data_IF_088768297957
#
_entry.id   IF_088768297957
#
_cell.length_a   1.000
_cell.length_b   1.000
_cell.length_c   1.000
_cell.angle_alpha   90.00
_cell.angle_beta   90.00
_cell.angle_gamma   90.00
#
_symmetry.space_group_name_H-M   'P 1'
#
loop_
_entity.id
_entity.type
_entity.pdbx_description
1 polymer ?
#
# COMPACT_ATOMS: atom_id res chain seq x y z
N UNK A 1 8.34 47.46 -13.04
CA UNK A 1 8.67 46.50 -12.56
C UNK A 1 8.41 46.18 -11.14
N UNK A 2 7.18 45.63 -10.87
CA UNK A 2 6.00 44.85 -9.97
C UNK A 2 6.66 43.87 -9.26
N UNK A 3 7.60 44.38 -8.06
CA UNK A 3 7.84 43.27 -7.32
C UNK A 3 6.97 42.27 -7.08
N UNK A 4 6.51 41.57 -7.45
CA UNK A 4 5.63 40.31 -6.54
C UNK A 4 6.10 39.68 -5.43
N UNK A 5 5.75 40.15 -4.18
CA UNK A 5 5.97 40.02 -3.21
C UNK A 5 5.64 38.27 -3.06
N UNK A 6 6.55 37.70 -2.32
CA UNK A 6 6.44 36.48 -2.56
C UNK A 6 5.75 36.31 -1.13
N UNK A 7 4.53 35.37 -1.26
CA UNK A 7 3.67 35.43 -0.06
C UNK A 7 4.15 34.14 0.51
N UNK A 8 5.02 34.51 1.74
CA UNK A 8 5.55 33.22 2.73
C UNK A 8 3.88 32.86 3.13
N UNK A 9 4.14 31.14 2.20
CA UNK A 9 3.30 30.30 2.37
C UNK A 9 3.95 29.74 3.35
N UNK A 10 3.77 29.58 4.40
CA UNK A 10 3.61 28.70 5.76
C UNK A 10 3.99 26.88 5.52
N UNK A 11 4.77 27.19 5.46
CA UNK A 11 5.28 25.51 5.39
C UNK A 11 4.62 24.63 5.85
N UNK A 12 3.87 23.52 5.48
CA UNK A 12 2.74 22.29 5.05
C UNK A 12 3.60 21.29 5.86
N UNK A 13 4.90 21.11 5.87
CA UNK A 13 5.53 20.37 7.20
C UNK A 13 5.95 21.18 8.17
N UNK A 14 4.36 20.61 9.11
CA UNK A 14 4.48 21.70 10.43
C UNK A 14 5.33 20.50 11.09
N UNK A 15 5.23 21.05 12.46
CA UNK A 15 5.79 19.96 13.57
C UNK A 15 5.16 19.31 14.16
N UNK A 16 3.75 19.06 14.42
CA UNK A 16 2.91 18.12 14.21
C UNK A 16 3.34 17.04 12.25
N UNK A 17 3.15 17.61 11.47
CA UNK A 17 3.40 16.49 10.73
C UNK A 17 4.66 16.06 10.50
N UNK A 18 5.82 16.84 10.83
CA UNK A 18 7.16 15.86 10.97
C UNK A 18 7.00 14.80 12.29
N UNK A 19 6.07 15.10 13.47
CA UNK A 19 6.08 14.56 14.43
C UNK A 19 5.32 12.67 13.87
N UNK A 20 4.67 12.70 12.62
CA UNK A 20 4.49 11.50 12.15
C UNK A 20 5.40 10.45 11.48
N UNK A 21 7.08 11.67 11.61
CA UNK A 21 8.07 10.44 11.14
C UNK A 21 8.44 9.30 12.09
N UNK A 22 8.61 8.39 11.62
CA UNK A 22 8.38 7.20 13.07
C UNK A 22 7.29 6.19 13.19
N UNK A 23 5.81 7.05 13.18
CA UNK A 23 4.63 6.21 13.56
C UNK A 23 4.21 4.48 12.82
N UNK A 24 4.17 4.08 13.89
CA UNK A 24 4.27 2.43 13.69
C UNK A 24 2.32 2.09 13.93
N UNK A 25 2.22 1.20 12.67
CA UNK A 25 0.90 0.55 13.06
C UNK A 25 1.43 -0.75 13.76
N UNK A 26 0.19 -1.30 14.29
CA UNK A 26 -0.33 -3.03 14.79
C UNK A 26 0.83 -3.48 14.02
N UNK A 27 1.73 -4.68 14.23
CA UNK A 27 1.73 -5.78 13.41
C UNK A 27 0.41 -6.91 13.35
N UNK A 28 0.11 -6.94 12.26
CA UNK A 28 -0.98 -7.99 11.86
C UNK A 28 -0.74 -9.16 10.55
N UNK A 29 -1.31 -10.20 10.97
CA UNK A 29 -1.50 -11.52 10.49
C UNK A 29 -2.26 -10.95 9.44
N UNK A 30 -2.06 -11.38 7.74
CA UNK A 30 -2.60 -11.46 6.88
C UNK A 30 -3.59 -12.50 6.75
N UNK A 31 -4.79 -12.15 6.53
CA UNK A 31 -6.00 -13.44 6.34
C UNK A 31 -5.61 -14.67 5.14
N UNK A 32 -5.45 -15.74 6.03
CA UNK A 32 -5.43 -16.75 5.22
C UNK A 32 -4.02 -16.85 4.82
N UNK A 33 -3.38 -18.31 3.90
CA UNK A 33 -2.19 -18.35 4.28
C UNK A 33 -1.50 -17.93 2.03
N UNK A 34 -0.26 -17.97 1.79
CA UNK A 34 0.21 -18.34 0.44
C UNK A 34 -0.64 -19.69 -0.05
N UNK A 35 -1.78 -19.21 -1.01
CA UNK A 35 -2.53 -20.27 -1.74
C UNK A 35 -2.33 -20.34 -3.24
N UNK A 36 -2.64 -21.85 -3.70
CA UNK A 36 -2.45 -21.98 -5.28
C UNK A 36 -3.68 -21.39 -5.64
N UNK A 37 -4.71 -20.72 -5.27
CA UNK A 37 -6.00 -20.16 -5.91
C UNK A 37 -5.90 -18.74 -5.96
N UNK A 38 -5.60 -18.25 -4.99
CA UNK A 38 -4.69 -16.88 -4.75
C UNK A 38 -3.79 -16.69 -6.23
N UNK A 39 -2.82 -17.53 -5.63
CA UNK A 39 -1.66 -17.33 -6.89
C UNK A 39 -2.32 -17.83 -8.55
N UNK A 40 -3.16 -18.65 -8.49
CA UNK A 40 -3.75 -17.89 -9.82
C UNK A 40 -4.28 -16.97 -10.53
N UNK A 41 -5.73 -16.52 -9.71
CA UNK A 41 -6.51 -15.42 -9.90
C UNK A 41 -5.81 -14.28 -9.95
N UNK A 42 -4.36 -14.45 -9.15
CA UNK A 42 -3.56 -13.09 -9.14
C UNK A 42 -2.89 -12.83 -10.34
N UNK A 43 -2.02 -13.91 -10.94
CA UNK A 43 -1.48 -13.81 -12.05
C UNK A 43 -2.63 -13.93 -13.15
N UNK A 44 -3.74 -14.13 -12.96
CA UNK A 44 -4.46 -14.03 -14.45
C UNK A 44 -5.52 -12.74 -14.37
N UNK A 45 -4.87 -12.21 -13.35
CA UNK A 45 -5.48 -10.58 -13.38
C UNK A 45 -4.58 -9.78 -13.47
N UNK A 46 -3.28 -9.79 -13.54
CA UNK A 46 -1.98 -9.38 -14.39
C UNK A 46 -1.75 -10.00 -15.47
N UNK A 47 -2.39 -10.61 -16.16
CA UNK A 47 -1.99 -11.29 -17.29
C UNK A 47 -0.89 -11.65 -17.58
N UNK A 48 -0.06 -12.53 -16.24
CA UNK A 48 1.59 -13.42 -16.35
C UNK A 48 1.29 -14.43 -16.39
N UNK A 49 2.22 -15.27 -17.38
CA UNK A 49 1.83 -16.39 -17.87
C UNK A 49 2.77 -17.39 -17.82
N UNK A 50 4.09 -16.70 -16.71
CA UNK A 50 5.11 -17.55 -16.31
C UNK A 50 4.47 -19.04 -16.02
N UNK A 51 5.63 -20.04 -16.00
CA UNK A 51 5.04 -21.23 -15.59
C UNK A 51 5.37 -21.98 -14.49
N UNK A 52 6.34 -21.19 -13.88
CA UNK A 52 7.06 -20.87 -12.66
C UNK A 52 5.79 -20.95 -11.71
N UNK A 53 4.34 -20.06 -11.82
CA UNK A 53 3.40 -20.18 -10.69
C UNK A 53 2.74 -21.24 -10.51
N UNK A 54 2.75 -22.66 -11.40
CA UNK A 54 1.76 -23.34 -11.78
C UNK A 54 2.28 -24.46 -12.04
N UNK A 55 3.22 -24.94 -13.06
CA UNK A 55 3.86 -26.02 -13.90
C UNK A 55 5.09 -26.41 -12.43
N UNK A 56 4.77 -27.62 -11.04
CA UNK A 56 5.66 -28.17 -10.58
C UNK A 56 6.91 -28.54 -10.98
N UNK A 57 6.71 -29.30 -12.03
CA UNK A 57 7.90 -29.81 -12.87
C UNK A 57 8.68 -29.57 -13.27
N UNK A 58 7.89 -27.87 -14.20
CA UNK A 58 8.87 -26.61 -14.55
C UNK A 58 9.64 -26.11 -13.70
N UNK A 59 8.64 -25.69 -12.41
CA UNK A 59 9.43 -25.02 -11.32
C UNK A 59 10.27 -25.80 -10.90
N UNK A 60 10.86 -26.95 -10.22
CA UNK A 60 11.30 -28.05 -10.22
C UNK A 60 12.89 -27.74 -10.66
N UNK A 61 12.36 -27.29 -11.83
CA UNK A 61 14.22 -27.72 -12.92
C UNK A 61 14.66 -26.21 -13.24
N UNK A 62 14.13 -24.86 -12.00
CA UNK A 62 14.61 -23.47 -12.38
C UNK A 62 15.51 -23.60 -10.80
N UNK A 63 16.26 -22.18 -10.27
CA UNK A 63 16.87 -21.99 -9.18
C UNK A 63 15.82 -21.56 -8.32
N UNK A 64 14.94 -21.76 -8.00
CA UNK A 64 13.70 -21.89 -6.81
C UNK A 64 13.64 -23.01 -6.68
N UNK A 65 13.20 -24.76 -7.49
CA UNK A 65 13.34 -25.43 -6.80
C UNK A 65 11.46 -26.12 -6.57
N UNK A 66 10.97 -24.82 -6.44
CA UNK A 66 8.96 -24.81 -6.09
C UNK A 66 8.37 -23.91 -6.85
N UNK A 67 7.28 -24.33 -6.90
CA UNK A 67 6.53 -22.94 -7.30
C UNK A 67 6.69 -21.52 -6.44
N UNK A 68 6.57 -20.40 -7.46
CA UNK A 68 7.11 -19.14 -6.72
C UNK A 68 5.67 -18.40 -6.84
N UNK A 69 5.44 -17.33 -6.11
CA UNK A 69 4.72 -16.38 -6.35
C UNK A 69 5.61 -14.89 -6.67
N UNK A 70 4.33 -14.19 -7.50
CA UNK A 70 4.68 -12.88 -8.32
C UNK A 70 5.05 -12.40 -7.10
N UNK A 71 6.21 -11.28 -6.58
CA UNK A 71 6.64 -10.91 -5.24
C UNK A 71 6.25 -10.25 -4.99
N UNK A 72 4.85 -9.19 -5.81
CA UNK A 72 4.27 -8.17 -4.85
C UNK A 72 2.83 -9.33 -4.98
N UNK A 73 2.41 -9.92 -5.42
CA UNK A 73 1.80 -10.58 -4.66
C UNK A 73 0.95 -10.45 -3.51
N UNK A 74 2.16 -10.38 -2.24
CA UNK A 74 1.72 -10.62 -0.94
C UNK A 74 1.57 -9.29 -0.36
N UNK A 75 1.69 -8.17 -1.14
CA UNK A 75 1.45 -6.89 -1.07
C UNK A 75 -0.39 -6.64 -0.76
N UNK A 76 -0.48 -7.65 -1.47
CA UNK A 76 -1.84 -7.14 -1.81
C UNK A 76 -2.43 -8.39 -0.90
N UNK A 77 -2.04 -9.30 -0.24
CA UNK A 77 -2.80 -10.32 1.10
C UNK A 77 -2.84 -9.10 2.04
N UNK A 78 -2.87 -8.16 2.34
CA UNK A 78 -2.47 -7.55 3.35
C UNK A 78 -3.97 -6.64 3.28
N UNK A 79 -4.94 -6.52 2.52
CA UNK A 79 -5.74 -6.45 2.41
C UNK A 79 -7.41 -6.67 1.95
N UNK A 80 -6.99 -8.14 2.72
CA UNK A 80 -7.84 -9.59 2.76
C UNK A 80 -8.81 -8.97 3.87
N UNK A 81 -9.90 -9.06 3.79
CA UNK A 81 -10.57 -9.03 4.45
C UNK A 81 -11.25 -10.10 5.39
N UNK A 82 -10.87 -10.37 6.62
CA UNK A 82 -11.26 -11.46 7.67
C UNK A 82 -13.19 -11.94 7.35
N UNK A 83 -13.35 -13.20 6.90
CA UNK A 83 -15.10 -13.21 6.63
C UNK A 83 -16.11 -12.86 8.40
N UNK A 84 -15.61 -12.62 9.51
CA UNK A 84 -16.11 -12.22 10.45
C UNK A 84 -15.68 -10.42 10.83
N UNK A 85 -15.06 -9.92 9.58
CA UNK A 85 -14.29 -8.19 10.06
C UNK A 85 -15.96 -7.64 9.12
N UNK A 86 -15.80 -6.17 9.72
CA UNK A 86 -16.86 -5.49 9.12
C UNK A 86 -16.47 -5.40 7.60
N UNK A 87 -17.07 -5.28 6.70
CA UNK A 87 -16.65 -4.63 4.84
C UNK A 87 -16.28 -3.38 5.08
N UNK A 88 -15.23 -2.37 5.48
CA UNK A 88 -14.92 -1.31 5.36
C UNK A 88 -15.81 -0.48 3.76
N UNK A 89 -16.06 -0.96 2.99
CA UNK A 89 -15.84 -0.65 2.00
C UNK A 89 -18.08 -0.68 1.90
N UNK A 90 -18.56 -1.45 1.93
CA UNK A 90 -20.09 -1.39 2.74
C UNK A 90 -19.99 -0.20 3.38
N UNK A 91 -19.14 -0.15 4.75
CA UNK A 91 -19.47 0.84 5.66
C UNK A 91 -19.44 2.34 4.94
N UNK A 92 -18.60 2.23 4.28
CA UNK A 92 -17.94 3.76 3.50
C UNK A 92 -18.99 4.14 2.65
N UNK A 93 -19.98 2.86 2.14
CA UNK A 93 -21.18 3.40 1.28
C UNK A 93 -22.88 3.70 2.32
N UNK A 94 -22.79 2.60 3.09
CA UNK A 94 -23.55 3.33 3.94
C UNK A 94 -23.42 4.73 4.87
N UNK A 95 -22.16 5.17 4.90
CA UNK A 95 -21.90 6.74 5.37
C UNK A 95 -21.96 7.77 4.97
N UNK A 96 -21.87 7.44 3.46
CA UNK A 96 -21.48 8.38 2.17
C UNK A 96 -21.86 7.29 0.63
N UNK A 97 -23.40 8.08 0.30
CA UNK A 97 -23.69 7.20 -0.68
C UNK A 97 -23.18 7.59 -1.99
N UNK A 98 -21.89 8.43 -1.94
CA UNK A 98 -21.16 9.04 -2.90
C UNK A 98 -19.91 8.44 -2.54
N UNK A 99 -19.01 8.06 -1.86
CA UNK A 99 -17.77 7.36 -1.84
C UNK A 99 -17.61 6.35 -2.86
N UNK A 100 -16.18 6.79 -3.14
CA UNK A 100 -15.43 5.52 -4.29
C UNK A 100 -15.26 4.31 -3.73
N UNK A 101 -15.38 3.76 -2.46
CA UNK A 101 -15.06 2.83 -2.32
C UNK A 101 -13.52 2.68 -2.00
N UNK A 102 -12.36 3.64 -2.25
CA UNK A 102 -11.19 3.34 -2.16
C UNK A 102 -10.51 4.66 -1.06
N UNK A 103 -10.82 5.62 -1.59
CA UNK A 103 -10.26 6.89 -0.43
C UNK A 103 -10.34 7.47 1.26
N UNK A 104 -11.40 7.03 1.32
CA UNK A 104 -12.03 6.66 3.01
C UNK A 104 -12.19 5.57 3.63
N UNK A 105 -11.55 4.60 2.82
CA UNK A 105 -11.70 3.09 3.33
C UNK A 105 -10.57 2.66 4.45
N UNK A 106 -10.76 3.01 5.39
CA UNK A 106 -9.93 2.27 6.41
C UNK A 106 -9.40 1.12 6.16
N UNK A 107 -8.49 0.41 6.26
CA UNK A 107 -7.68 -1.22 6.28
C UNK A 107 -6.86 -1.58 7.31
N UNK A 108 -7.04 -2.80 7.92
CA UNK A 108 -5.92 -2.99 8.84
C UNK A 108 -4.43 -2.55 8.88
N UNK A 109 -4.41 -2.38 9.87
CA UNK A 109 -3.15 -1.78 10.15
C UNK A 109 -2.58 -0.34 9.27
N UNK A 110 -3.82 0.38 9.04
CA UNK A 110 -3.71 1.70 8.28
C UNK A 110 -2.99 2.73 9.85
N UNK A 111 -2.30 3.54 9.23
CA UNK A 111 -1.81 4.22 9.84
C UNK A 111 -2.58 6.26 10.34
N UNK A 112 -2.19 6.26 11.72
CA UNK A 112 -3.23 7.49 12.04
C UNK A 112 -3.33 8.54 10.80
N UNK A 113 -4.13 9.53 10.34
CA UNK A 113 -3.82 10.20 9.10
C UNK A 113 -3.05 11.20 9.68
N UNK A 114 -2.22 11.79 8.61
CA UNK A 114 -1.31 12.96 8.80
C UNK A 114 -2.30 14.59 8.93
N UNK A 115 -1.68 15.06 9.74
CA UNK A 115 -2.37 16.33 10.26
C UNK A 115 -2.06 18.04 9.17
N UNK A 116 -2.82 17.38 8.21
CA UNK A 116 -2.58 18.40 7.05
C UNK A 116 -3.99 18.52 6.51
N UNK A 117 -4.13 20.01 5.95
CA UNK A 117 -4.91 20.27 4.65
C UNK A 117 -5.62 20.15 4.01
N UNK A 118 -4.13 19.26 3.57
CA UNK A 118 -3.80 18.91 1.83
C UNK A 118 -5.10 17.53 1.67
N UNK A 119 -5.54 17.84 0.40
CA UNK A 119 -6.86 16.67 0.30
C UNK A 119 -6.46 15.85 -0.30
N UNK A 120 -5.73 16.09 -1.51
CA UNK A 120 -5.49 15.27 -2.83
C UNK A 120 -4.22 14.15 -2.29
N UNK A 121 -4.64 13.01 -2.48
CA UNK A 121 -3.72 11.80 -2.26
C UNK A 121 -3.56 11.32 -3.76
N UNK A 122 -2.59 11.02 -4.05
CA UNK A 122 -1.92 10.31 -5.05
C UNK A 122 -0.82 9.59 -5.51
N UNK A 123 -0.52 8.26 -5.87
CA UNK A 123 0.29 6.97 -5.53
C UNK A 123 1.59 7.76 -6.48
N UNK A 124 2.48 8.41 -5.96
CA UNK A 124 3.52 8.73 -6.55
C UNK A 124 4.72 7.59 -7.21
N UNK A 125 4.52 6.57 -6.42
CA UNK A 125 5.37 5.69 -6.92
C UNK A 125 5.79 4.50 -5.95
N UNK A 126 5.86 2.99 -6.17
CA UNK A 126 6.05 2.03 -4.99
C UNK A 126 7.74 1.21 -5.47
N UNK A 127 8.42 1.58 -4.38
CA UNK A 127 9.39 0.48 -4.40
C UNK A 127 9.47 -0.67 -3.47
N UNK A 128 10.07 -1.80 -3.84
CA UNK A 128 9.68 -2.56 -3.65
C UNK A 128 10.79 -4.02 -3.37
N UNK A 129 11.30 -4.49 -2.07
CA UNK A 129 12.71 -4.76 -1.83
C UNK A 129 12.26 -6.64 -1.47
N UNK A 130 12.99 -7.06 -2.15
CA UNK A 130 12.58 -8.62 -2.21
C UNK A 130 13.19 -9.57 -2.00
N UNK A 131 13.37 -9.95 -0.36
CA UNK A 131 14.66 -10.69 0.57
C UNK A 131 14.67 -12.35 -0.18
N UNK A 132 13.25 -12.46 0.18
CA UNK A 132 13.30 -13.97 -0.37
C UNK A 132 11.77 -14.52 -1.16
N UNK A 133 11.30 -15.37 -1.84
CA UNK A 133 10.37 -15.46 -2.35
C UNK A 133 9.48 -16.17 -1.71
N UNK A 134 8.14 -15.99 -1.64
CA UNK A 134 7.03 -16.47 -0.44
C UNK A 134 7.12 -18.06 -1.00
N UNK A 135 6.58 -19.22 -0.21
CA UNK A 135 6.29 -20.59 -0.36
C UNK A 135 4.72 -20.66 -0.17
N UNK A 136 4.24 -21.70 -1.30
CA UNK A 136 3.39 -21.83 -0.83
C UNK A 136 2.67 -22.69 0.40
N UNK A 137 1.56 -22.21 1.62
CA UNK A 137 1.63 -22.40 3.20
C UNK A 137 2.10 -21.18 3.69
N UNK A 138 2.85 -20.26 3.13
CA UNK A 138 3.22 -19.17 4.19
C UNK A 138 2.57 -18.69 4.92
N UNK A 139 2.60 -18.22 6.07
CA UNK A 139 1.62 -17.26 6.85
C UNK A 139 2.40 -15.87 6.80
N UNK A 140 1.66 -14.88 6.05
CA UNK A 140 2.20 -13.23 6.11
C UNK A 140 1.83 -12.79 7.10
N UNK A 141 2.83 -11.81 7.64
CA UNK A 141 2.32 -10.75 8.43
C UNK A 141 2.95 -9.41 8.02
N UNK A 142 2.67 -8.48 8.33
CA UNK A 142 2.92 -7.02 7.79
C UNK A 142 2.80 -6.27 9.17
N UNK A 143 3.47 -4.76 8.75
CA UNK A 143 3.50 -3.75 9.57
C UNK A 143 3.76 -2.51 8.26
N UNK A 144 2.72 -1.28 8.85
CA UNK A 144 3.26 -0.24 7.84
C UNK A 144 3.66 0.55 8.84
N UNK A 145 4.40 1.90 8.25
CA UNK A 145 5.21 3.27 9.43
C UNK A 145 5.74 4.08 8.11
N UNK A 146 5.09 5.17 9.15
CA UNK A 146 6.15 6.81 8.08
C UNK A 146 7.52 6.92 7.90
N UNK A 147 8.43 6.06 7.26
CA UNK A 147 9.46 5.96 7.23
C UNK A 147 10.04 7.42 6.95
N UNK A 148 9.31 8.69 5.97
CA UNK A 148 9.90 9.98 5.99
C UNK A 148 8.87 11.04 5.59
N UNK A 149 8.75 11.92 5.60
CA UNK A 149 7.60 12.58 4.92
C UNK A 149 8.79 14.50 4.86
N UNK A 150 8.42 14.58 3.56
CA UNK A 150 8.91 15.69 3.03
C UNK A 150 8.36 16.77 2.04
N UNK A 151 8.47 18.02 2.19
CA UNK A 151 7.76 18.97 1.56
C UNK A 151 8.41 19.05 0.22
N UNK A 152 7.80 19.42 -0.64
CA UNK A 152 8.22 19.91 -2.39
C UNK A 152 7.01 20.70 -2.99
N UNK A 153 7.56 22.10 -3.62
CA UNK A 153 6.68 23.14 -4.26
C UNK A 153 6.55 22.52 -5.64
N UNK A 154 5.14 22.25 -6.34
CA UNK A 154 5.18 21.83 -7.71
C UNK A 154 5.21 23.08 -8.64
N UNK A 155 5.21 23.33 -9.76
CA UNK A 155 5.30 23.80 -11.12
C UNK A 155 4.34 24.87 -10.68
N UNK A 156 3.28 24.81 -10.38
CA UNK A 156 2.10 25.41 -10.26
C UNK A 156 2.13 26.37 -8.82
N UNK A 157 3.48 26.43 -8.30
CA UNK A 157 3.54 27.22 -6.72
C UNK A 157 3.05 26.59 -5.40
N UNK A 158 2.17 25.06 -5.56
CA UNK A 158 1.54 24.48 -4.64
C UNK A 158 2.62 23.83 -3.79
N UNK A 159 2.53 23.85 -2.50
CA UNK A 159 2.91 23.15 -1.66
C UNK A 159 2.72 21.44 -1.47
N UNK A 160 3.32 20.00 -1.90
CA UNK A 160 2.49 18.83 -1.60
C UNK A 160 3.75 18.11 -0.48
N UNK A 161 3.17 17.13 0.03
CA UNK A 161 3.85 16.26 0.96
C UNK A 161 4.46 15.24 0.56
N UNK A 162 5.50 14.29 0.44
CA UNK A 162 5.82 13.01 -0.33
C UNK A 162 5.86 12.43 1.02
N UNK A 163 4.96 10.95 1.08
CA UNK A 163 5.08 10.61 2.04
C UNK A 163 5.68 8.94 1.57
N UNK A 164 6.70 8.53 2.61
CA UNK A 164 7.38 7.20 2.37
C UNK A 164 7.04 6.34 3.80
#
# INVERSE_FOLDING_TARGET
MTQESQQDTQSVLTPEVKAMIGVEGERIESWGTVDVEYLRRFTQAVMDPDPRYWDEEFAKSTHYGEVIVPPIMVSYMVGRIRPEQEDAITKAFEENPMSDGIGSVERPGALPPIPTHLVRTLNAGNEIEVYQYPSIGDTIYFQNRYHDIRERVGRDGKAFLIIT
#
